data_IF_976140858388
#
_entry.id   IF_976140858388
#
_cell.length_a   1.000
_cell.length_b   1.000
_cell.length_c   1.000
_cell.angle_alpha   90.00
_cell.angle_beta   90.00
_cell.angle_gamma   90.00
#
_symmetry.space_group_name_H-M   'P 1'
#
loop_
_entity.id
_entity.type
_entity.pdbx_description
1 polymer ?
#
# COMPACT_ATOMS: atom_id res chain seq x y z
N UNK A 1 -19.15 -3.74 -6.78
CA UNK A 1 -17.87 -3.48 -5.79
C UNK A 1 -17.59 -2.55 -5.59
N UNK A 2 -17.84 -2.23 -4.45
CA UNK A 2 -17.79 -0.59 -3.98
C UNK A 2 -16.36 -0.64 -3.79
N UNK A 3 -15.87 0.47 -5.26
CA UNK A 3 -14.48 0.50 -5.35
C UNK A 3 -13.68 1.70 -4.17
N UNK A 4 -14.85 2.28 -3.13
CA UNK A 4 -14.34 3.02 -2.19
C UNK A 4 -13.79 1.82 -0.89
N UNK A 5 -14.95 1.26 -0.84
CA UNK A 5 -14.32 -0.21 0.16
C UNK A 5 -13.12 -0.99 -0.17
N UNK A 6 -12.75 -1.32 -1.21
CA UNK A 6 -11.39 -1.91 -1.95
C UNK A 6 -10.40 -0.53 -1.52
N UNK A 7 -10.74 0.66 -2.31
CA UNK A 7 -9.76 1.60 -1.64
C UNK A 7 -8.87 1.49 -0.45
N UNK A 8 -10.17 1.76 0.71
CA UNK A 8 -9.84 1.75 2.23
C UNK A 8 -9.49 0.59 2.35
N UNK A 9 -9.70 -0.29 2.32
CA UNK A 9 -8.72 -1.91 2.44
C UNK A 9 -7.37 -1.92 2.00
N UNK A 10 -7.13 -1.18 0.60
CA UNK A 10 -5.72 -1.23 -0.16
C UNK A 10 -4.75 -0.32 1.10
N UNK A 11 -5.22 0.67 0.96
CA UNK A 11 -4.54 1.80 1.57
C UNK A 11 -4.60 2.07 3.31
N UNK A 12 -5.52 0.67 3.78
CA UNK A 12 -5.28 0.83 5.11
C UNK A 12 -3.82 -0.70 5.39
N UNK A 13 -3.92 -1.44 4.20
CA UNK A 13 -2.74 -2.65 4.43
C UNK A 13 -1.55 -2.10 4.48
N UNK A 14 -1.53 -1.05 3.03
CA UNK A 14 -0.13 -0.31 2.66
C UNK A 14 0.16 1.08 3.78
N UNK A 15 -0.43 1.38 5.01
CA UNK A 15 -0.65 1.94 6.10
C UNK A 15 0.73 1.19 7.24
N UNK A 16 -0.54 -0.22 7.31
CA UNK A 16 0.31 -1.09 8.34
C UNK A 16 1.79 -1.58 7.90
N UNK A 17 1.80 -1.70 6.85
CA UNK A 17 3.14 -1.75 5.95
C UNK A 17 4.21 -0.89 6.15
N UNK A 18 4.10 0.30 6.22
CA UNK A 18 4.70 1.52 6.43
C UNK A 18 5.39 1.86 7.72
N UNK A 19 4.39 1.71 8.75
CA UNK A 19 4.34 2.19 9.75
C UNK A 19 4.92 1.04 10.61
N UNK A 20 5.18 -0.36 10.32
CA UNK A 20 6.33 -2.03 10.47
C UNK A 20 7.28 -1.66 10.30
N UNK A 21 7.58 -0.70 9.36
CA UNK A 21 8.96 -0.37 8.59
C UNK A 21 10.22 0.60 9.26
N UNK A 22 8.69 1.82 9.38
CA UNK A 22 9.40 3.77 9.75
C UNK A 22 8.93 3.11 11.43
N UNK A 23 8.24 3.05 12.09
CA UNK A 23 7.98 2.94 13.49
C UNK A 23 7.25 4.41 13.86
N UNK A 24 7.97 5.23 14.87
CA UNK A 24 7.75 6.51 15.37
C UNK A 24 8.20 7.43 13.96
N UNK A 25 9.20 6.58 12.84
CA UNK A 25 9.74 7.84 12.50
C UNK A 25 8.63 8.40 11.25
N UNK A 26 7.76 7.52 10.70
CA UNK A 26 6.57 7.98 9.83
C UNK A 26 5.82 8.98 10.73
N UNK A 27 5.56 10.52 10.19
CA UNK A 27 4.85 11.55 10.86
C UNK A 27 3.37 11.02 10.05
N UNK A 28 3.69 11.49 8.90
CA UNK A 28 2.03 11.48 7.61
C UNK A 28 2.26 10.67 6.97
N UNK A 29 1.44 9.73 6.34
CA UNK A 29 1.41 8.49 5.51
C UNK A 29 -0.23 9.20 4.43
N UNK A 30 0.25 9.41 3.31
CA UNK A 30 -1.30 9.39 2.40
C UNK A 30 -1.00 7.92 1.61
N UNK A 31 -2.18 7.68 1.48
CA UNK A 31 -2.59 6.61 0.47
C UNK A 31 -4.01 6.92 -0.47
N UNK A 32 -3.30 7.05 -1.79
CA UNK A 32 -4.05 6.86 -2.63
C UNK A 32 -4.19 5.79 -3.77
N UNK A 33 -5.50 5.20 -3.82
CA UNK A 33 -5.55 4.43 -4.49
C UNK A 33 -6.84 4.93 -6.03
N UNK A 34 -6.62 4.54 -6.81
CA UNK A 34 -7.33 4.97 -7.91
C UNK A 34 -7.80 3.89 -8.89
N UNK A 35 -8.80 3.44 -9.34
CA UNK A 35 -9.04 2.62 -10.39
C UNK A 35 -9.40 2.88 -11.58
N UNK A 36 -8.72 2.63 -13.14
CA UNK A 36 -9.11 2.97 -14.15
C UNK A 36 -9.07 1.60 -15.36
N UNK A 37 -9.58 1.81 -16.09
CA UNK A 37 -9.75 0.88 -17.00
C UNK A 37 -8.29 0.13 -17.61
N UNK A 38 -7.30 0.97 -17.41
CA UNK A 38 -6.30 0.15 -17.71
C UNK A 38 -5.54 -0.62 -16.44
N UNK A 39 -5.96 -0.23 -15.32
CA UNK A 39 -5.47 -0.93 -13.96
C UNK A 39 -6.05 -0.23 -13.05
N UNK A 40 -4.60 -0.17 -11.92
CA UNK A 40 -4.81 -0.05 -10.35
C UNK A 40 -3.66 1.14 -10.35
N UNK A 41 -3.62 2.40 -9.99
CA UNK A 41 -2.63 3.27 -9.65
C UNK A 41 -2.57 3.44 -8.11
N UNK A 42 -1.58 2.97 -7.55
CA UNK A 42 -1.41 3.58 -5.85
C UNK A 42 -0.14 4.43 -5.87
N UNK A 43 -0.70 6.04 -4.78
CA UNK A 43 0.26 6.94 -4.96
C UNK A 43 0.72 6.84 -3.53
N UNK A 44 1.74 6.67 -3.16
CA UNK A 44 2.22 6.84 -1.32
C UNK A 44 2.69 7.89 -1.30
N UNK A 45 2.44 8.99 -0.09
CA UNK A 45 3.44 10.32 0.25
C UNK A 45 3.93 9.83 1.51
N UNK A 46 5.14 9.54 1.80
CA UNK A 46 5.35 9.72 3.07
C UNK A 46 5.97 11.04 4.10
N UNK A 47 6.19 11.56 4.82
CA UNK A 47 6.10 12.39 5.68
C UNK A 47 6.64 11.67 6.65
N UNK A 48 8.51 11.75 6.82
CA UNK A 48 9.12 11.20 7.37
C UNK A 48 10.18 11.95 8.55
N UNK A 49 10.68 11.42 10.04
CA UNK A 49 11.83 12.44 10.58
C UNK A 49 13.14 11.84 9.92
N UNK A 50 13.45 13.56 9.90
CA UNK A 50 15.01 14.01 9.43
C UNK A 50 16.26 13.01 9.56
N UNK A 51 15.94 12.02 10.50
CA UNK A 51 16.50 10.99 10.77
C UNK A 51 16.73 9.67 9.83
N UNK A 52 15.69 9.58 9.31
CA UNK A 52 15.62 8.77 8.12
C UNK A 52 16.44 8.67 6.76
N UNK A 53 17.61 8.08 6.48
CA UNK A 53 17.91 8.42 5.21
C UNK A 53 17.19 8.12 3.72
N UNK A 54 17.72 9.54 3.23
CA UNK A 54 16.52 9.27 2.28
C UNK A 54 16.44 8.49 0.93
N UNK A 55 17.33 7.61 1.10
CA UNK A 55 17.36 6.19 -0.35
C UNK A 55 16.69 5.04 0.84
N UNK A 56 16.58 5.22 1.92
CA UNK A 56 15.66 3.89 2.72
C UNK A 56 13.81 4.56 2.80
N UNK A 57 13.90 6.07 2.78
CA UNK A 57 12.53 6.34 2.49
C UNK A 57 12.24 6.03 1.32
N UNK A 58 12.79 6.32 0.29
CA UNK A 58 12.46 6.29 -0.82
C UNK A 58 12.14 4.50 -1.52
N UNK A 59 12.52 3.29 -0.86
CA UNK A 59 12.74 2.30 -1.01
C UNK A 59 11.26 1.61 -0.19
N UNK A 60 11.10 2.20 0.65
CA UNK A 60 9.66 1.90 1.82
C UNK A 60 8.30 2.73 0.87
N UNK A 61 8.66 3.58 0.05
CA UNK A 61 7.68 4.37 -0.72
C UNK A 61 7.51 3.01 -1.79
N UNK A 62 8.68 3.32 -2.10
CA UNK A 62 8.09 2.15 -3.58
C UNK A 62 7.69 1.02 -3.67
N UNK A 63 7.94 -0.21 -2.32
CA UNK A 63 7.62 -1.34 -1.96
C UNK A 63 6.04 -0.85 -0.82
N UNK A 64 6.13 -0.47 -0.67
CA UNK A 64 4.59 0.10 -0.47
C UNK A 64 3.36 0.25 -1.21
N UNK A 65 4.04 0.86 -2.46
CA UNK A 65 3.13 1.33 -3.66
C UNK A 65 3.21 -0.24 -4.38
N UNK A 66 4.13 -0.45 -4.69
CA UNK A 66 4.44 -2.18 -4.85
C UNK A 66 3.07 -2.97 -4.40
N UNK A 67 3.50 -3.25 -3.16
CA UNK A 67 2.26 -3.62 -2.18
C UNK A 67 0.70 -3.54 -2.52
N UNK A 68 0.01 -2.30 -2.67
CA UNK A 68 -0.53 -1.79 -2.89
C UNK A 68 -1.53 -2.36 -4.51
N UNK A 69 -0.49 -2.18 -5.38
CA UNK A 69 -0.51 -2.61 -6.87
C UNK A 69 -0.47 -4.01 -6.74
N UNK A 70 0.10 -4.80 -5.77
CA UNK A 70 -0.22 -6.45 -5.91
C UNK A 70 -1.44 -7.18 -5.11
N UNK A 71 -2.23 -6.18 -4.12
CA UNK A 71 -3.64 -6.33 -3.47
C UNK A 71 -4.21 -5.97 -4.46
N UNK A 72 -3.95 -5.21 -5.13
CA UNK A 72 -5.29 -4.41 -6.18
C UNK A 72 -5.70 -5.52 -7.13
N UNK A 73 -3.85 -6.04 -7.42
CA UNK A 73 -4.25 -7.36 -8.60
C UNK A 73 -4.57 -8.52 -7.68
N UNK A 74 -4.23 -9.25 -7.05
CA UNK A 74 -5.16 -10.52 -6.31
C UNK A 74 -6.59 -10.11 -6.18
N UNK A 75 -6.70 -9.09 -5.82
CA UNK A 75 -8.76 -8.39 -5.49
C UNK A 75 -9.15 -8.78 -6.83
N UNK A 76 -8.77 -8.06 -8.07
CA UNK A 76 -9.34 -8.10 -9.41
C UNK A 76 -9.22 -9.76 -9.85
N UNK A 77 -8.29 -10.66 -9.36
CA UNK A 77 -8.45 -11.70 -10.33
C UNK A 77 -9.36 -12.62 -9.28
N UNK A 78 -9.37 -12.34 -7.58
CA UNK A 78 -10.40 -13.09 -6.83
C UNK A 78 -11.71 -12.45 -6.23
N UNK A 79 -11.71 -11.69 -7.07
CA UNK A 79 -12.94 -10.62 -6.41
C UNK A 79 -13.10 -10.30 -5.27
N UNK A 80 -13.75 -9.39 -4.80
CA UNK A 80 -13.97 -8.41 -3.39
C UNK A 80 -15.19 -9.06 -3.01
N UNK A 81 -15.33 -9.78 -1.29
CA UNK A 81 -14.51 -9.60 -0.14
C UNK A 81 -13.34 -10.46 -0.32
N UNK A 82 -12.29 -9.89 0.26
CA UNK A 82 -10.67 -10.94 0.07
C UNK A 82 -10.52 -11.16 1.18
N UNK A 83 -9.84 -12.36 1.75
CA UNK A 83 -8.93 -12.33 3.12
C UNK A 83 -7.70 -12.23 2.96
N UNK A 84 -6.75 -11.92 3.97
CA UNK A 84 -5.46 -11.36 4.51
C UNK A 84 -4.48 -12.34 3.83
N UNK A 85 -5.38 -13.67 4.11
CA UNK A 85 -4.57 -14.65 3.75
C UNK A 85 -4.12 -14.90 2.08
N UNK A 86 -4.89 -14.21 1.23
CA UNK A 86 -4.93 -14.27 0.09
C UNK A 86 -3.57 -13.27 -0.72
N UNK A 87 -3.58 -12.70 0.28
CA UNK A 87 -2.95 -11.18 0.00
C UNK A 87 -1.70 -11.49 0.41
N UNK A 88 -1.44 -12.39 1.21
CA UNK A 88 -0.04 -12.60 2.13
C UNK A 88 1.08 -13.05 1.16
N UNK A 89 1.14 -13.22 -0.14
CA UNK A 89 2.09 -13.24 -1.16
C UNK A 89 2.45 -11.47 -1.91
N UNK A 90 1.89 -10.52 -1.07
CA UNK A 90 2.29 -9.44 -1.33
C UNK A 90 3.24 -9.09 -0.53
N UNK A 91 3.19 -9.69 0.57
CA UNK A 91 4.06 -9.07 1.79
C UNK A 91 5.53 -10.03 1.92
N UNK A 92 5.75 -10.32 1.26
CA UNK A 92 7.33 -11.56 1.24
C UNK A 92 8.46 -11.36 0.36
N UNK A 93 8.55 -9.35 0.38
CA UNK A 93 9.86 -9.17 -0.14
C UNK A 93 10.75 -8.76 0.40
#
# INVERSE_FOLDING_TARGET
MDNLDVAQFISSEVVKYIEKRLGDAAKHVIVSVSFSESGVEVDVDIDASLLVEDAYLQKVTDEAAELGVCIADVIREKGWPISRREISKCFTK
#
